data_IF_414503215280
#
_entry.id   IF_414503215280
#
_cell.length_a   1.000
_cell.length_b   1.000
_cell.length_c   1.000
_cell.angle_alpha   90.00
_cell.angle_beta   90.00
_cell.angle_gamma   90.00
#
_symmetry.space_group_name_H-M   'P 1'
#
loop_
_entity.id
_entity.type
_entity.pdbx_description
1 polymer ?
#
# COMPACT_ATOMS: atom_id res chain seq x y z
N UNK A 1 -17.97 -19.59 7.03
CA UNK A 1 -19.10 -19.54 7.54
C UNK A 1 -20.24 -18.71 7.37
N UNK A 2 -21.60 -18.95 7.08
CA UNK A 2 -22.83 -17.37 7.12
C UNK A 2 -23.09 -16.60 8.12
N UNK A 3 -23.12 -15.89 7.39
CA UNK A 3 -23.95 -14.82 8.48
C UNK A 3 -24.28 -15.02 9.79
N UNK A 4 -25.38 -16.21 9.77
CA UNK A 4 -25.82 -16.51 11.26
C UNK A 4 -24.80 -18.01 11.74
N UNK A 5 -24.11 -17.98 11.39
CA UNK A 5 -22.74 -19.14 11.70
C UNK A 5 -21.88 -18.53 12.67
N UNK A 6 -21.85 -16.79 12.08
CA UNK A 6 -20.73 -15.94 12.53
C UNK A 6 -21.64 -15.38 13.91
N UNK A 7 -22.40 -15.02 13.63
CA UNK A 7 -23.31 -14.35 14.89
C UNK A 7 -23.49 -15.22 16.27
N UNK A 8 -23.65 -16.85 16.15
CA UNK A 8 -23.73 -17.53 16.77
C UNK A 8 -22.26 -17.80 17.27
N UNK A 9 -20.91 -17.71 16.60
CA UNK A 9 -19.90 -18.22 17.47
C UNK A 9 -19.53 -16.50 18.45
N UNK A 10 -20.04 -15.69 17.83
CA UNK A 10 -20.26 -14.22 18.45
C UNK A 10 -20.49 -14.54 19.94
N UNK A 11 -21.83 -14.93 19.49
CA UNK A 11 -22.63 -15.01 20.90
C UNK A 11 -22.24 -16.26 22.01
N UNK A 12 -21.42 -17.32 21.25
CA UNK A 12 -20.74 -18.38 22.09
C UNK A 12 -19.31 -17.50 22.72
N UNK A 13 -18.59 -16.57 21.98
CA UNK A 13 -17.84 -16.20 22.74
C UNK A 13 -16.53 -17.26 22.19
N UNK A 14 -16.84 -17.73 20.92
CA UNK A 14 -15.39 -18.58 20.03
C UNK A 14 -15.21 -17.67 19.03
N UNK A 15 -15.49 -16.26 18.54
CA UNK A 15 -15.05 -15.48 18.06
C UNK A 15 -15.49 -13.93 18.36
N UNK A 16 -14.44 -12.94 19.14
CA UNK A 16 -14.66 -11.99 18.93
C UNK A 16 -14.37 -10.80 18.30
N UNK A 17 -14.81 -9.80 17.61
CA UNK A 17 -14.96 -8.77 16.77
C UNK A 17 -14.58 -7.54 18.10
N UNK A 18 -14.30 -6.81 18.21
CA UNK A 18 -14.63 -5.54 19.13
C UNK A 18 -15.06 -4.38 17.80
N UNK A 19 -15.85 -3.61 18.26
CA UNK A 19 -16.40 -2.91 17.67
C UNK A 19 -17.38 -3.16 16.50
N UNK A 20 -18.08 -4.03 16.51
CA UNK A 20 -18.62 -4.68 15.66
C UNK A 20 -20.02 -4.49 15.38
N UNK A 21 -20.16 -3.73 13.81
CA UNK A 21 -21.13 -3.10 13.15
C UNK A 21 -22.21 -4.28 12.61
N UNK A 22 -23.62 -4.86 12.98
CA UNK A 22 -24.43 -5.22 12.23
C UNK A 22 -23.92 -4.74 10.76
N UNK A 23 -24.00 -3.90 10.15
CA UNK A 23 -24.13 -3.12 9.03
C UNK A 23 -22.62 -3.53 8.13
N UNK A 24 -22.36 -4.51 8.96
CA UNK A 24 -20.87 -4.78 8.00
C UNK A 24 -20.66 -6.07 8.06
N UNK A 25 -21.38 -6.90 8.32
CA UNK A 25 -21.56 -8.53 8.07
C UNK A 25 -22.50 -8.89 6.94
N UNK A 26 -21.37 -9.50 6.39
CA UNK A 26 -22.38 -9.79 5.00
C UNK A 26 -22.73 -11.83 5.14
N UNK A 27 -23.18 -12.22 3.58
CA UNK A 27 -23.59 -13.03 3.99
C UNK A 27 -22.85 -14.44 4.32
N UNK A 28 -21.51 -14.32 4.37
CA UNK A 28 -20.07 -15.30 4.69
C UNK A 28 -18.96 -14.56 5.12
N UNK A 29 -18.91 -13.45 5.35
CA UNK A 29 -17.83 -12.93 5.74
C UNK A 29 -18.01 -11.22 6.61
N UNK A 30 -17.57 -11.04 7.04
CA UNK A 30 -17.56 -9.47 7.96
C UNK A 30 -16.37 -8.64 6.93
N UNK A 31 -17.12 -7.45 6.76
CA UNK A 31 -16.19 -6.31 6.28
C UNK A 31 -15.63 -5.23 7.56
N UNK A 32 -14.60 -5.37 7.53
CA UNK A 32 -13.56 -4.71 8.58
C UNK A 32 -13.07 -3.34 7.93
N UNK A 33 -13.01 -2.21 8.87
CA UNK A 33 -13.10 -1.22 8.40
C UNK A 33 -11.22 -0.52 8.67
N UNK A 34 -10.87 0.60 8.21
CA UNK A 34 -9.48 1.10 7.96
C UNK A 34 -9.07 1.88 9.28
N UNK A 35 -8.28 1.13 10.45
CA UNK A 35 -8.02 1.37 11.37
C UNK A 35 -7.18 2.87 11.09
N UNK A 36 -6.26 3.00 12.51
CA UNK A 36 -5.72 4.53 12.59
C UNK A 36 -4.85 4.70 12.24
N UNK A 37 -3.99 3.50 11.78
CA UNK A 37 -2.42 3.58 11.70
C UNK A 37 -1.76 2.47 10.26
N UNK A 38 -1.23 3.18 9.73
CA UNK A 38 -0.88 2.77 8.34
C UNK A 38 0.57 3.59 7.76
N UNK A 39 1.68 2.55 7.36
CA UNK A 39 2.74 2.59 6.83
C UNK A 39 2.55 2.40 5.16
N UNK A 40 3.44 3.92 4.42
CA UNK A 40 4.02 3.69 3.37
C UNK A 40 4.83 3.89 2.46
N UNK A 41 5.13 2.76 1.73
CA UNK A 41 6.85 2.45 1.28
C UNK A 41 7.34 3.94 0.75
N UNK A 42 6.91 4.86 0.86
CA UNK A 42 8.01 5.92 0.11
C UNK A 42 8.00 6.90 1.38
N UNK A 43 6.94 6.68 2.91
CA UNK A 43 7.10 7.49 3.86
C UNK A 43 8.01 6.66 4.98
N UNK A 44 8.90 7.00 5.49
CA UNK A 44 9.46 6.99 6.29
C UNK A 44 9.10 6.91 7.99
N UNK A 45 8.16 7.85 8.33
CA UNK A 45 6.77 7.31 9.46
C UNK A 45 5.75 7.01 9.14
N UNK A 46 5.22 6.68 10.22
CA UNK A 46 3.57 6.15 10.33
C UNK A 46 3.23 7.45 10.48
N UNK A 47 1.38 7.05 8.97
CA UNK A 47 0.81 7.68 9.58
C UNK A 47 -0.10 7.57 10.33
N UNK A 48 -0.85 9.03 10.70
CA UNK A 48 -1.51 8.40 11.87
C UNK A 48 -2.93 9.05 10.76
N UNK A 49 -4.06 7.83 10.60
CA UNK A 49 -4.95 7.90 9.75
C UNK A 49 -6.17 8.48 10.24
N UNK A 50 -6.27 7.95 11.53
CA UNK A 50 -7.69 9.14 12.05
C UNK A 50 -7.76 10.53 12.07
N UNK A 51 -6.17 10.91 11.75
CA UNK A 51 -6.13 12.36 12.02
C UNK A 51 -6.42 12.95 10.53
N UNK A 52 -5.67 12.06 9.62
CA UNK A 52 -5.43 12.27 8.42
C UNK A 52 -6.82 12.10 8.06
N UNK A 53 -7.78 11.57 8.01
CA UNK A 53 -9.26 10.97 7.80
C UNK A 53 -8.94 10.21 6.41
N UNK A 54 -7.89 9.56 6.73
CA UNK A 54 -7.43 8.35 5.63
C UNK A 54 -6.04 8.46 4.91
N UNK A 55 -5.80 7.57 3.89
CA UNK A 55 -4.82 7.34 3.50
C UNK A 55 -4.49 7.05 1.84
N UNK A 56 -3.87 7.58 1.35
CA UNK A 56 -3.46 7.52 -0.14
C UNK A 56 -2.36 6.79 -0.90
N UNK A 57 -2.82 5.81 -1.87
CA UNK A 57 -1.81 4.93 -1.76
C UNK A 57 -1.35 5.20 -3.30
N UNK A 58 -0.32 5.66 -3.69
CA UNK A 58 0.50 6.36 -5.08
C UNK A 58 0.10 4.97 -6.10
N UNK A 59 0.37 4.28 -7.36
CA UNK A 59 0.63 3.49 -7.98
C UNK A 59 1.88 3.18 -8.10
N UNK A 60 2.35 1.80 -7.67
CA UNK A 60 3.46 1.31 -7.24
C UNK A 60 4.47 1.36 -6.05
N UNK A 61 3.02 1.82 -5.47
CA UNK A 61 3.61 1.83 -3.48
C UNK A 61 3.26 0.81 -2.85
N UNK A 62 3.65 0.40 -1.91
CA UNK A 62 3.00 -0.60 -0.76
C UNK A 62 2.92 -0.15 0.25
N UNK A 63 1.70 -0.61 1.08
CA UNK A 63 1.39 0.00 2.40
C UNK A 63 0.85 -0.91 2.88
N UNK A 64 1.00 -0.75 4.62
CA UNK A 64 0.76 -1.79 6.20
C UNK A 64 -0.64 -0.98 6.34
N UNK A 65 -1.60 -1.33 6.10
CA UNK A 65 -2.67 -0.81 6.83
C UNK A 65 -3.12 -1.76 8.05
N UNK A 66 -4.14 -0.81 8.90
CA UNK A 66 -4.68 -1.57 10.25
C UNK A 66 -6.05 -1.76 10.02
N UNK A 67 -6.37 -2.78 10.60
CA UNK A 67 -7.69 -3.05 10.61
C UNK A 67 -8.23 -1.86 11.86
N UNK A 68 -9.65 -1.27 11.95
CA UNK A 68 -10.11 -0.34 13.09
C UNK A 68 -10.62 -1.81 14.40
N UNK A 69 -11.28 -2.72 13.49
CA UNK A 69 -11.79 -3.69 14.48
C UNK A 69 -10.82 -4.76 15.26
N UNK A 70 -10.84 -4.94 16.03
CA UNK A 70 -9.74 -6.20 16.89
C UNK A 70 -10.89 -7.48 16.66
N UNK A 71 -9.98 -8.75 16.41
CA UNK A 71 -10.32 -9.79 16.11
C UNK A 71 -9.59 -11.13 17.20
N UNK A 72 -10.30 -11.89 17.83
CA UNK A 72 -9.84 -13.25 18.52
C UNK A 72 -11.06 -14.52 17.97
N UNK A 73 -9.68 -15.09 17.80
CA UNK A 73 -10.51 -16.70 17.62
C UNK A 73 -10.15 -17.88 18.74
N UNK A 74 -11.36 -18.55 18.77
CA UNK A 74 -10.50 -19.62 19.37
C UNK A 74 -9.64 -20.45 19.20
N UNK A 75 -10.01 -21.98 19.49
CA UNK A 75 -9.15 -22.76 18.97
C UNK A 75 -9.30 -23.74 17.58
N UNK A 76 -11.09 -23.33 17.53
CA UNK A 76 -11.87 -24.04 16.66
C UNK A 76 -12.01 -23.29 15.29
N UNK A 77 -11.50 -21.92 15.32
CA UNK A 77 -11.36 -20.81 14.42
C UNK A 77 -10.20 -20.49 13.27
N UNK A 78 -10.38 -20.62 11.96
CA UNK A 78 -9.52 -19.64 11.74
C UNK A 78 -10.27 -18.42 11.10
N UNK A 79 -9.22 -17.49 10.29
CA UNK A 79 -10.20 -16.51 9.08
C UNK A 79 -9.11 -16.22 8.08
N UNK A 80 -10.00 -16.17 6.47
CA UNK A 80 -9.13 -15.42 5.84
C UNK A 80 -9.36 -14.38 5.15
N UNK A 81 -8.29 -13.52 5.30
CA UNK A 81 -8.79 -12.08 4.97
C UNK A 81 -8.82 -11.42 3.33
N UNK A 82 -9.40 -11.04 2.69
CA UNK A 82 -9.50 -10.84 1.21
C UNK A 82 -9.82 -9.03 1.17
N UNK A 83 -9.65 -8.81 -0.21
CA UNK A 83 -10.01 -7.09 -0.65
C UNK A 83 -11.46 -7.29 -0.47
N UNK A 84 -11.81 -5.97 -0.69
CA UNK A 84 -13.48 -5.95 -0.90
C UNK A 84 -13.11 -5.82 -2.40
N UNK A 85 -13.93 -6.21 -3.26
CA UNK A 85 -14.35 -6.24 -4.65
C UNK A 85 -14.30 -4.54 -5.36
N UNK A 86 -14.64 -3.58 -4.44
CA UNK A 86 -14.12 -2.36 -4.87
C UNK A 86 -12.97 -1.79 -4.82
N UNK A 87 -12.11 -2.04 -4.06
CA UNK A 87 -10.82 -1.86 -3.83
C UNK A 87 -10.12 -3.13 -5.23
N UNK A 88 -9.97 -4.18 -5.30
CA UNK A 88 -9.77 -5.40 -6.31
C UNK A 88 -9.42 -4.61 -6.72
N UNK A 89 -11.01 -4.10 -8.31
CA UNK A 89 -11.42 -3.86 -9.35
C UNK A 89 -10.73 -2.44 -9.62
N UNK A 90 -10.11 -1.74 -8.20
CA UNK A 90 -9.76 -0.80 -8.71
C UNK A 90 -7.88 -0.84 -9.01
N UNK A 91 -7.37 -2.06 -8.77
CA UNK A 91 -6.17 -2.32 -9.19
C UNK A 91 -4.86 -2.31 -7.29
N UNK A 92 -6.48 -2.29 -6.45
CA UNK A 92 -5.45 -2.55 -5.41
C UNK A 92 -4.87 -3.96 -4.86
N UNK A 93 -3.64 -4.54 -4.86
CA UNK A 93 -3.80 -5.61 -4.49
C UNK A 93 -3.36 -6.14 -3.09
N UNK A 94 -3.84 -7.15 -2.21
CA UNK A 94 -2.89 -7.79 -1.27
C UNK A 94 -2.12 -8.67 -1.78
N UNK A 95 -0.92 -8.32 -1.00
CA UNK A 95 0.16 -9.29 -1.29
C UNK A 95 0.31 -10.27 0.15
N UNK A 96 0.04 -11.65 -0.24
CA UNK A 96 0.25 -13.00 0.41
C UNK A 96 -1.19 -12.66 0.94
N UNK A 97 -1.17 -14.32 1.53
CA UNK A 97 -2.98 -14.89 2.20
C UNK A 97 -2.62 -14.87 3.57
N UNK A 98 -3.84 -13.90 3.96
CA UNK A 98 -3.33 -13.95 5.01
C UNK A 98 -4.72 -14.56 6.21
N UNK A 99 -3.98 -16.01 6.33
CA UNK A 99 -5.21 -16.58 7.02
C UNK A 99 -4.35 -16.08 8.44
N UNK A 100 -5.56 -16.18 9.13
CA UNK A 100 -5.80 -15.75 10.57
C UNK A 100 -5.49 -17.08 11.61
N UNK A 101 -4.73 -17.48 12.16
CA UNK A 101 -4.75 -18.62 12.55
C UNK A 101 -5.34 -18.58 14.23
N UNK A 102 -5.43 -19.75 14.61
CA UNK A 102 -6.67 -20.24 15.43
C UNK A 102 -6.14 -19.53 16.61
N UNK A 103 -6.64 -18.90 17.48
CA UNK A 103 -6.29 -18.45 18.70
C UNK A 103 -5.27 -16.83 18.93
N UNK A 104 -5.45 -16.19 17.49
CA UNK A 104 -4.69 -15.03 17.08
C UNK A 104 -5.93 -13.89 18.16
N UNK A 105 -4.93 -13.03 18.41
CA UNK A 105 -6.11 -11.45 18.89
C UNK A 105 -5.11 -10.47 18.74
N UNK A 106 -5.94 -9.49 17.95
CA UNK A 106 -5.44 -7.85 18.03
C UNK A 106 -5.90 -7.64 16.69
N UNK A 107 -5.72 -6.34 16.43
CA UNK A 107 -5.68 -5.78 14.90
C UNK A 107 -5.36 -6.52 14.14
N UNK A 108 -5.51 -6.43 12.87
CA UNK A 108 -5.35 -6.91 11.29
C UNK A 108 -4.35 -6.07 11.21
N UNK A 109 -3.05 -6.32 10.21
CA UNK A 109 -2.12 -5.36 9.60
C UNK A 109 -2.28 -5.95 8.50
N UNK A 110 -2.69 -5.29 7.63
CA UNK A 110 -2.93 -5.92 6.07
C UNK A 110 -1.71 -5.15 5.21
N UNK A 111 -0.89 -6.09 4.46
CA UNK A 111 -0.33 -5.63 3.44
C UNK A 111 -0.81 -5.77 1.57
N UNK A 112 -0.93 -4.01 1.77
CA UNK A 112 -1.46 -3.98 0.13
C UNK A 112 -0.76 -3.22 -0.87
N UNK A 113 -0.43 -3.47 -1.88
CA UNK A 113 0.18 -2.90 -3.05
C UNK A 113 -1.03 -1.96 -4.10
N UNK A 114 -0.73 -0.71 -4.64
CA UNK A 114 -1.48 -0.40 -5.94
C UNK A 114 -0.89 -0.18 -6.82
N UNK A 115 -1.12 -1.56 -7.99
CA UNK A 115 -1.13 -1.90 -9.31
C UNK A 115 -1.64 -0.96 -9.98
N UNK A 116 -2.48 0.24 -9.68
CA UNK A 116 -2.68 0.62 -10.76
C UNK A 116 -2.64 1.97 -11.04
N UNK A 117 -2.41 2.55 -12.36
CA UNK A 117 -2.07 3.67 -12.66
C UNK A 117 -2.67 4.75 -12.28
N UNK A 118 -3.58 4.65 -11.22
CA UNK A 118 -3.76 6.19 -10.34
C UNK A 118 -3.89 6.14 -8.92
N UNK A 119 -3.63 6.89 -8.42
CA UNK A 119 -3.92 6.73 -6.54
C UNK A 119 -5.18 6.28 -6.39
N UNK A 120 -4.93 5.92 -4.77
CA UNK A 120 -6.06 4.97 -4.37
C UNK A 120 -6.15 5.78 -3.15
N UNK A 121 -7.23 6.54 -2.66
CA UNK A 121 -7.58 6.89 -1.78
C UNK A 121 -8.63 6.21 -0.41
N UNK A 122 -8.09 5.45 1.04
CA UNK A 122 -9.26 4.81 1.33
C UNK A 122 -9.48 5.94 2.82
N UNK A 123 -10.64 6.04 2.97
CA UNK A 123 -11.30 7.28 4.28
C UNK A 123 -11.17 6.66 5.48
N UNK A 124 -10.77 6.95 6.44
CA UNK A 124 -10.69 6.72 7.78
C UNK A 124 -11.85 5.72 7.99
N UNK A 125 -11.88 4.99 8.92
CA UNK A 125 -13.43 4.55 9.05
C UNK A 125 -14.37 3.32 7.79
N UNK A 126 -13.48 3.23 6.57
CA UNK A 126 -14.81 2.90 5.42
C UNK A 126 -13.77 1.18 5.30
N UNK A 127 -14.86 0.95 4.88
CA UNK A 127 -14.68 -0.85 4.83
C UNK A 127 -13.65 -1.23 3.60
N UNK A 128 -12.41 -1.46 3.79
CA UNK A 128 -11.52 -1.82 2.71
C UNK A 128 -11.39 -3.04 2.53
N UNK A 129 -11.32 -4.40 3.54
CA UNK A 129 -11.24 -5.77 3.61
C UNK A 129 -12.37 -6.84 4.47
N UNK A 130 -12.35 -7.51 3.75
CA UNK A 130 -13.40 -8.84 3.84
C UNK A 130 -12.90 -10.15 4.63
N UNK A 131 -13.14 -10.25 5.82
CA UNK A 131 -12.80 -11.39 6.06
C UNK A 131 -13.88 -12.59 6.18
N UNK A 132 -13.34 -13.61 6.13
CA UNK A 132 -14.35 -14.99 5.94
C UNK A 132 -13.85 -15.52 7.21
N UNK A 133 -14.95 -16.35 7.76
CA UNK A 133 -14.36 -17.26 9.00
C UNK A 133 -14.43 -18.41 8.46
N UNK A 134 -14.16 -19.34 9.35
CA UNK A 134 -13.61 -20.81 8.99
C UNK A 134 -13.98 -21.99 10.20
N UNK A 135 -15.11 -22.49 10.22
CA UNK A 135 -15.11 -23.25 11.46
C UNK A 135 -14.34 -24.55 11.03
N UNK A 136 -13.22 -25.51 12.18
CA UNK A 136 -12.09 -26.01 12.01
C UNK A 136 -13.07 -27.24 12.29
N UNK A 137 -12.50 -28.43 11.70
CA UNK A 137 -13.15 -29.69 12.22
C UNK A 137 -12.97 -30.01 13.56
N UNK A 138 -12.01 -29.39 14.40
CA UNK A 138 -11.71 -30.06 15.74
C UNK A 138 -10.58 -28.90 16.57
N UNK A 139 -10.48 -28.54 17.37
CA UNK A 139 -9.38 -27.49 18.11
C UNK A 139 -8.18 -28.41 17.55
N UNK A 140 -7.54 -26.94 17.74
CA UNK A 140 -6.14 -27.04 17.32
C UNK A 140 -5.38 -27.62 18.57
N UNK A 141 -3.81 -27.96 18.52
CA UNK A 141 -3.23 -28.38 19.51
C UNK A 141 -2.27 -27.46 19.76
N UNK A 142 -2.23 -26.31 18.84
CA UNK A 142 -1.07 -24.96 19.22
C UNK A 142 -1.85 -23.80 18.54
N UNK A 143 -1.94 -22.94 19.61
CA UNK A 143 -2.61 -22.29 19.30
C UNK A 143 -1.72 -20.85 18.70
N UNK A 144 -1.87 -19.58 18.36
CA UNK A 144 -1.04 -18.75 17.64
C UNK A 144 -0.67 -17.86 19.04
N UNK A 145 0.57 -17.65 19.52
CA UNK A 145 1.23 -16.87 19.97
C UNK A 145 0.67 -15.58 20.12
N UNK A 146 0.19 -15.22 19.12
CA UNK A 146 -0.15 -13.61 19.23
C UNK A 146 1.04 -12.71 19.08
N UNK A 147 0.91 -11.65 18.81
CA UNK A 147 1.98 -10.39 18.56
C UNK A 147 1.59 -9.09 19.59
N UNK A 148 2.28 -8.76 20.54
CA UNK A 148 2.13 -8.11 21.56
C UNK A 148 1.48 -7.07 20.88
N UNK A 149 2.10 -6.09 20.11
CA UNK A 149 2.15 -5.06 19.50
C UNK A 149 0.56 -5.00 18.40
N UNK A 150 0.32 -6.21 18.33
CA UNK A 150 -1.06 -6.27 17.30
C UNK A 150 -2.33 -6.77 18.39
N UNK A 151 -2.13 -6.60 19.35
CA UNK A 151 -3.08 -7.31 20.46
C UNK A 151 -3.20 -5.21 21.19
N UNK A 152 -1.96 -4.68 21.41
CA UNK A 152 -2.12 -3.22 21.97
C UNK A 152 -2.82 -2.31 20.34
N UNK A 153 -3.19 -2.79 19.38
CA UNK A 153 -2.98 -2.33 18.04
C UNK A 153 -2.23 -1.47 17.20
N UNK A 154 -0.62 -1.74 17.56
CA UNK A 154 0.04 -1.31 17.10
C UNK A 154 0.44 -2.55 15.75
N UNK A 155 0.94 -1.32 14.41
CA UNK A 155 2.53 -2.41 13.54
C UNK A 155 3.66 -2.87 14.17
N UNK A 156 3.87 -4.21 14.24
CA UNK A 156 4.59 -4.74 15.00
C UNK A 156 6.02 -3.99 14.36
N UNK A 157 7.34 -3.99 15.44
CA UNK A 157 8.12 -2.88 14.98
C UNK A 157 9.28 -3.79 13.93
N UNK A 158 8.99 -5.33 13.54
CA UNK A 158 9.76 -5.71 12.66
C UNK A 158 9.00 -5.63 11.12
N UNK A 159 7.76 -5.33 10.83
CA UNK A 159 7.24 -4.81 9.74
C UNK A 159 7.53 -3.82 9.44
N UNK A 160 7.88 -2.29 10.67
CA UNK A 160 8.13 -1.61 10.59
C UNK A 160 9.78 -0.99 10.16
N UNK A 161 10.83 -1.84 10.49
CA UNK A 161 12.07 -2.04 9.73
C UNK A 161 12.07 -2.69 8.62
N UNK A 162 11.63 -4.20 8.16
CA UNK A 162 11.79 -4.25 7.00
C UNK A 162 11.30 -3.34 6.23
N UNK A 163 10.30 -2.71 5.90
CA UNK A 163 9.54 -1.62 5.34
C UNK A 163 10.90 -0.60 5.10
N UNK A 164 11.35 0.24 6.05
CA UNK A 164 12.57 1.07 6.20
C UNK A 164 13.85 0.42 5.40
N UNK A 165 14.27 -0.71 5.71
CA UNK A 165 15.24 -1.21 4.96
C UNK A 165 15.08 -1.52 3.26
N UNK A 166 13.95 -1.48 2.75
CA UNK A 166 13.71 -0.94 1.43
C UNK A 166 14.64 0.20 0.66
N UNK A 167 15.69 -0.46 0.42
CA UNK A 167 17.13 0.74 -0.28
C UNK A 167 16.53 0.85 -1.49
N UNK A 168 14.76 -0.01 -1.76
CA UNK A 168 14.96 0.30 -3.64
C UNK A 168 13.69 1.05 -3.24
N UNK A 169 13.80 1.94 -4.77
CA UNK A 169 12.87 2.79 -4.84
C UNK A 169 11.69 2.74 -5.04
N UNK A 170 10.75 3.11 -4.71
CA UNK A 170 9.35 2.52 -5.34
C UNK A 170 9.19 2.71 -6.63
N UNK A 171 8.17 1.41 -7.31
CA UNK A 171 7.92 1.79 -8.92
C UNK A 171 7.12 3.53 -9.36
N UNK A 172 6.69 3.78 -8.31
CA UNK A 172 6.56 5.22 -8.18
C UNK A 172 7.66 6.19 -8.68
N UNK A 173 8.28 6.13 -7.80
CA UNK A 173 9.63 6.74 -7.56
C UNK A 173 10.40 7.03 -8.85
N UNK A 174 10.69 5.24 -9.25
CA UNK A 174 11.67 5.22 -10.42
C UNK A 174 11.34 5.42 -11.42
N UNK A 175 10.00 5.73 -11.67
CA UNK A 175 8.60 6.12 -12.94
C UNK A 175 9.02 7.34 -13.26
N UNK A 176 9.04 8.50 -11.85
CA UNK A 176 9.16 9.86 -11.13
C UNK A 176 10.97 10.39 -11.62
N UNK A 177 11.45 9.64 -11.32
CA UNK A 177 13.03 9.50 -11.78
C UNK A 177 13.36 9.18 -13.21
N UNK A 178 12.99 8.59 -14.13
CA UNK A 178 12.72 8.24 -15.29
C UNK A 178 12.21 9.61 -15.58
N UNK A 179 11.24 9.96 -15.71
CA UNK A 179 9.95 11.17 -15.73
C UNK A 179 11.50 12.68 -16.08
N UNK A 180 11.77 12.89 -14.82
CA UNK A 180 12.65 13.18 -14.47
C UNK A 180 14.27 13.81 -15.73
N UNK A 181 14.43 12.70 -15.77
CA UNK A 181 15.26 12.22 -16.88
C UNK A 181 15.39 12.79 -18.17
N UNK A 182 13.84 12.19 -18.11
CA UNK A 182 13.43 12.58 -19.88
C UNK A 182 13.67 13.82 -19.93
N UNK A 183 12.82 14.59 -19.11
CA UNK A 183 12.64 16.36 -19.01
C UNK A 183 14.32 17.00 -19.54
N UNK A 184 14.83 16.45 -18.16
CA UNK A 184 16.34 16.68 -18.27
C UNK A 184 17.30 16.81 -19.61
N UNK A 185 16.96 15.63 -20.58
CA UNK A 185 17.52 15.59 -22.04
C UNK A 185 16.66 16.56 -22.70
N UNK A 186 15.75 16.40 -22.19
CA UNK A 186 15.04 17.17 -23.40
C UNK A 186 15.15 18.92 -23.41
N UNK A 187 15.51 19.29 -22.12
CA UNK A 187 16.35 20.65 -21.85
C UNK A 187 17.37 20.49 -22.28
N UNK A 188 18.46 19.66 -21.87
CA UNK A 188 19.70 19.59 -22.32
C UNK A 188 20.13 19.53 -24.46
N UNK A 189 18.89 19.02 -24.96
CA UNK A 189 18.45 18.80 -26.65
C UNK A 189 18.48 19.87 -26.43
N UNK A 190 17.17 20.80 -26.14
CA UNK A 190 17.07 21.89 -26.67
C UNK A 190 18.09 23.51 -26.60
N UNK A 191 18.58 23.32 -25.11
CA UNK A 191 20.06 24.23 -25.30
C UNK A 191 21.10 23.72 -26.10
N UNK A 192 21.24 22.71 -26.21
CA UNK A 192 22.42 22.23 -27.49
C UNK A 192 22.12 22.29 -28.99
N UNK A 193 20.63 22.60 -29.50
CA UNK A 193 20.38 23.02 -30.72
C UNK A 193 19.63 24.27 -30.62
N UNK A 194 19.44 24.95 -29.76
CA UNK A 194 18.68 26.46 -30.00
C UNK A 194 19.96 27.41 -29.27
N UNK A 195 20.77 27.04 -28.60
CA UNK A 195 22.27 27.88 -28.33
C UNK A 195 23.39 27.85 -28.59
N UNK A 196 23.93 25.85 -28.58
CA UNK A 196 25.18 25.92 -28.65
C UNK A 196 25.28 25.95 -30.26
N UNK A 197 24.57 25.17 -30.93
CA UNK A 197 24.66 25.00 -32.51
C UNK A 197 24.35 26.80 -33.50
N UNK A 198 23.40 27.21 -33.07
CA UNK A 198 24.12 28.46 -33.70
C UNK A 198 25.25 29.60 -33.45
N UNK A 199 25.90 29.23 -32.14
CA UNK A 199 26.78 30.13 -31.79
C UNK A 199 28.03 28.94 -32.58
N UNK A 200 28.11 28.01 -32.70
CA UNK A 200 29.08 27.30 -33.50
C UNK A 200 29.04 27.16 -35.12
N UNK A 201 27.90 27.69 -35.86
CA UNK A 201 27.83 28.10 -36.79
C UNK A 201 27.74 29.26 -37.23
N UNK A 202 27.95 30.33 -36.75
CA UNK A 202 28.24 31.52 -36.59
C UNK A 202 29.56 31.80 -36.36
N UNK A 203 30.46 31.50 -35.57
CA UNK A 203 31.67 31.42 -35.44
C UNK A 203 32.26 30.45 -36.57
N UNK A 204 32.12 29.51 -37.37
CA UNK A 204 32.17 28.65 -37.82
C UNK A 204 32.41 29.76 -39.86
N UNK A 205 31.29 30.08 -39.91
CA UNK A 205 30.78 31.13 -41.11
C UNK A 205 32.06 32.29 -40.66
N UNK A 206 31.89 33.04 -39.76
CA UNK A 206 33.25 34.13 -39.88
C UNK A 206 34.39 33.67 -39.87
N UNK A 207 34.86 33.00 -39.10
CA UNK A 207 36.01 32.45 -39.71
C UNK A 207 36.40 32.02 -41.55
N UNK A 208 35.19 31.21 -41.97
CA UNK A 208 35.18 31.31 -43.27
C UNK A 208 35.75 32.04 -43.86
N UNK A 209 34.83 33.15 -43.83
CA UNK A 209 34.41 34.46 -44.17
C UNK A 209 35.96 35.23 -43.89
N UNK A 210 36.70 35.37 -42.83
CA UNK A 210 37.99 35.71 -42.23
C UNK A 210 38.75 35.13 -43.26
N UNK A 211 38.81 34.45 -43.58
CA UNK A 211 40.05 33.42 -44.46
C UNK A 211 39.93 34.14 -45.73
N UNK A 212 38.65 33.84 -46.37
CA UNK A 212 38.17 34.08 -47.64
C UNK A 212 38.63 35.64 -47.80
N UNK A 213 38.09 36.93 -47.01
CA UNK A 213 39.07 38.28 -46.94
C UNK A 213 40.58 38.10 -47.26
N UNK A 214 41.08 37.36 -46.46
CA UNK A 214 42.78 37.29 -46.28
C UNK A 214 43.44 36.67 -47.62
N UNK A 215 42.45 35.54 -48.98
CA UNK A 215 42.64 35.21 -50.02
C UNK A 215 42.69 36.27 -51.19
N UNK A 216 41.67 36.98 -50.84
CA UNK A 216 41.38 38.38 -52.19
C UNK A 216 42.03 39.33 -52.17
N UNK A 217 43.02 39.53 -51.04
CA UNK A 217 43.51 41.18 -50.87
C UNK A 217 45.15 40.40 -50.93
#
# INVERSE_FOLDING_TARGET
MTDGEILEMIERGELVIEDFLDSNLEPASYDMRLGKRGIVSHLEKQIDIERERGITINPGEFALLTTLEKVKLSDTVAAHIGLRSYYARKGLVLLSGPQVDPGFEGILVIGVCNLSPRKITIDYEDRFCTVEFHKLSRAVKRLYPGIEEQAKGEIPKVDKDYLRTLEVESLSEMSESIRQLSSSVGTLTTIVYKVILPIITATFVAVIVGFLKLIIF
#
